data_IF_885989860698
#
_entry.id   IF_885989860698
#
_cell.length_a   1.000
_cell.length_b   1.000
_cell.length_c   1.000
_cell.angle_alpha   90.00
_cell.angle_beta   90.00
_cell.angle_gamma   90.00
#
_symmetry.space_group_name_H-M   'P 1'
#
loop_
_entity.id
_entity.type
_entity.pdbx_description
1 polymer ?
#
# COMPACT_ATOMS: atom_id res chain seq x y z
N UNK A 1 -18.69 -6.49 -23.15
CA UNK A 1 -18.29 -6.84 -21.36
C UNK A 1 -16.94 -6.03 -21.55
N UNK A 2 -17.06 -5.12 -20.55
CA UNK A 2 -15.47 -3.92 -20.18
C UNK A 2 -15.86 -4.62 -19.36
N UNK A 3 -14.35 -5.94 -18.63
CA UNK A 3 -13.42 -6.23 -17.38
C UNK A 3 -13.47 -4.42 -16.76
N UNK A 4 -13.81 -3.97 -15.66
CA UNK A 4 -13.53 -2.93 -14.81
C UNK A 4 -12.92 -3.57 -14.19
N UNK A 5 -11.37 -3.86 -14.48
CA UNK A 5 -10.24 -4.46 -13.70
C UNK A 5 -10.06 -3.62 -12.38
N UNK A 6 -10.65 -3.97 -11.05
CA UNK A 6 -10.70 -3.62 -9.65
C UNK A 6 -9.35 -3.69 -9.30
N UNK A 7 -8.41 -2.69 -9.72
CA UNK A 7 -6.64 -3.29 -9.86
C UNK A 7 -6.17 -2.55 -8.66
N UNK A 8 -7.31 -1.71 -8.06
CA UNK A 8 -6.03 -0.75 -6.74
C UNK A 8 -6.99 -0.11 -6.19
N UNK A 9 -6.57 0.33 -5.15
CA UNK A 9 -7.20 1.46 -3.88
C UNK A 9 -7.07 2.75 -4.17
N UNK A 10 -8.00 3.80 -4.94
CA UNK A 10 -7.63 5.05 -5.52
C UNK A 10 -7.23 5.63 -4.48
N UNK A 11 -6.72 6.89 -4.79
CA UNK A 11 -6.51 8.04 -2.96
C UNK A 11 -7.90 8.13 -2.54
N UNK A 12 -8.84 8.58 -3.37
CA UNK A 12 -10.04 8.65 -1.96
C UNK A 12 -10.50 7.61 -1.38
N UNK A 13 -10.46 6.33 -1.69
CA UNK A 13 -10.65 5.39 -0.49
C UNK A 13 -9.69 5.31 0.24
N UNK A 14 -8.24 5.43 0.26
CA UNK A 14 -7.05 5.32 0.47
C UNK A 14 -7.51 6.12 1.99
N UNK A 15 -8.06 7.76 1.87
CA UNK A 15 -8.28 9.12 2.52
C UNK A 15 -9.59 8.07 3.76
N UNK A 16 -10.41 7.63 2.93
CA UNK A 16 -11.52 7.40 3.55
C UNK A 16 -11.19 6.44 4.94
N UNK A 17 -9.88 5.27 4.70
CA UNK A 17 -9.59 4.01 5.11
C UNK A 17 -8.26 5.00 6.43
N UNK A 18 -7.97 5.92 5.77
CA UNK A 18 -6.62 6.89 6.68
C UNK A 18 -8.04 7.66 7.79
N UNK A 19 -8.96 8.04 7.33
CA UNK A 19 -9.57 8.74 8.15
C UNK A 19 -10.36 7.53 8.98
N UNK A 20 -10.91 6.46 9.07
CA UNK A 20 -11.32 5.64 10.13
C UNK A 20 -10.19 4.82 10.96
N UNK A 21 -8.78 4.99 10.65
CA UNK A 21 -7.87 4.29 11.40
C UNK A 21 -7.60 5.74 12.51
N UNK A 22 -6.79 5.74 13.57
CA UNK A 22 -6.25 6.62 14.81
C UNK A 22 -5.08 6.15 15.58
N UNK A 23 -4.68 5.34 15.03
CA UNK A 23 -3.47 4.43 16.12
C UNK A 23 -1.95 5.83 15.20
N UNK A 24 -0.88 5.73 16.10
CA UNK A 24 -0.21 6.39 16.36
C UNK A 24 0.76 5.96 14.93
N UNK A 25 0.96 4.74 14.97
CA UNK A 25 1.67 3.75 13.77
C UNK A 25 1.17 3.12 12.75
N UNK A 26 -0.21 3.80 12.69
CA UNK A 26 -0.81 3.84 11.50
C UNK A 26 -0.92 5.26 10.06
N UNK A 27 -0.80 5.02 8.95
CA UNK A 27 -0.50 6.13 7.71
C UNK A 27 -0.36 5.53 6.52
N UNK A 28 0.01 6.87 6.26
CA UNK A 28 1.31 6.57 4.84
C UNK A 28 2.32 6.16 5.46
N UNK A 29 2.56 5.14 4.42
CA UNK A 29 4.18 5.06 4.16
C UNK A 29 4.71 4.89 3.10
N UNK A 30 6.35 5.91 2.80
CA UNK A 30 6.94 5.26 1.47
C UNK A 30 8.27 4.75 1.81
N UNK A 31 7.88 3.60 0.76
CA UNK A 31 9.40 2.51 0.42
C UNK A 31 10.66 3.55 0.52
N UNK A 32 11.49 2.83 1.64
CA UNK A 32 12.57 3.63 1.39
C UNK A 32 13.76 3.03 0.35
N UNK A 33 13.43 1.47 -0.12
CA UNK A 33 13.70 1.26 -1.12
C UNK A 33 13.29 2.23 -2.57
N UNK A 34 13.64 2.67 -3.67
CA UNK A 34 13.49 2.57 -4.47
C UNK A 34 13.07 1.37 -5.43
N UNK A 35 12.38 1.33 -5.66
CA UNK A 35 12.30 -0.39 -7.22
C UNK A 35 12.27 0.56 -8.16
N UNK A 36 13.28 0.32 -9.15
CA UNK A 36 12.99 0.58 -10.75
C UNK A 36 13.08 2.63 -10.55
N UNK A 37 13.46 3.09 -9.51
CA UNK A 37 13.58 4.56 -9.26
C UNK A 37 12.17 4.99 -9.15
N UNK A 38 11.20 4.18 -8.73
CA UNK A 38 10.60 4.77 -7.69
C UNK A 38 9.97 4.32 -6.54
N UNK A 39 9.59 4.83 -5.44
CA UNK A 39 8.65 5.00 -4.62
C UNK A 39 7.19 4.22 -4.36
N UNK A 40 7.03 3.50 -3.54
CA UNK A 40 5.71 2.93 -3.57
C UNK A 40 5.28 3.31 -2.17
N UNK A 41 3.86 3.88 -2.22
CA UNK A 41 3.26 4.31 -1.49
C UNK A 41 2.30 3.31 -0.77
N UNK A 42 2.31 3.02 0.43
CA UNK A 42 1.42 2.13 1.03
C UNK A 42 0.65 2.69 2.42
N UNK A 43 -0.72 2.55 2.54
CA UNK A 43 -1.32 2.91 3.62
C UNK A 43 -1.49 1.56 4.77
N UNK A 44 -0.89 2.06 5.82
CA UNK A 44 -0.57 0.52 6.97
C UNK A 44 -1.24 0.83 7.86
N UNK A 45 -2.41 -0.14 8.32
CA UNK A 45 -3.52 -0.26 8.86
C UNK A 45 -2.92 -1.00 9.92
N UNK A 46 -3.33 -1.15 11.55
CA UNK A 46 -3.18 -2.04 12.51
C UNK A 46 -4.28 -3.25 12.32
N UNK A 47 -3.95 -4.07 12.45
CA UNK A 47 -4.42 -5.42 12.30
C UNK A 47 -5.05 -5.80 14.08
N UNK A 48 -6.07 -5.48 14.56
CA UNK A 48 -6.54 -5.68 15.76
C UNK A 48 -6.79 -7.22 15.79
N UNK A 49 -6.01 -7.93 16.34
CA UNK A 49 -6.31 -9.56 16.49
C UNK A 49 -7.30 -9.65 17.01
N UNK A 50 -8.96 -9.72 17.02
CA UNK A 50 -9.79 -10.19 18.14
C UNK A 50 -10.21 -11.24 18.48
N UNK A 51 -9.03 -12.32 17.98
CA UNK A 51 -9.58 -13.47 18.45
C UNK A 51 -8.97 -13.59 20.12
N UNK A 52 -10.30 -14.37 20.97
CA UNK A 52 -9.88 -14.08 22.41
C UNK A 52 -9.04 -15.39 22.50
N UNK A 53 -7.47 -15.34 22.40
CA UNK A 53 -6.94 -15.93 23.21
C UNK A 53 -5.74 -15.87 23.36
N UNK A 54 -4.76 -15.41 24.30
CA UNK A 54 -3.28 -15.02 24.62
C UNK A 54 -3.18 -13.29 24.14
N UNK A 55 -2.66 -12.87 25.40
CA UNK A 55 -1.68 -11.87 25.92
C UNK A 55 -0.79 -11.56 24.75
N UNK A 56 -1.02 -11.09 23.65
CA UNK A 56 -0.50 -10.31 22.81
C UNK A 56 0.54 -9.07 22.99
N UNK A 57 1.68 -9.51 22.95
CA UNK A 57 2.78 -8.93 23.75
C UNK A 57 3.16 -8.15 22.57
N UNK A 58 3.46 -6.49 22.84
CA UNK A 58 3.87 -5.58 21.95
C UNK A 58 4.42 -6.01 20.56
N UNK A 59 5.02 -7.02 20.27
CA UNK A 59 5.89 -8.05 19.42
C UNK A 59 4.88 -8.40 18.09
N UNK A 60 3.55 -8.46 18.63
CA UNK A 60 3.00 -9.01 17.39
C UNK A 60 1.96 -7.81 16.98
N UNK A 61 2.59 -6.46 16.75
CA UNK A 61 1.32 -5.55 16.24
C UNK A 61 1.90 -5.56 14.45
N UNK A 62 0.72 -6.38 14.01
CA UNK A 62 0.88 -7.02 13.17
C UNK A 62 -0.23 -5.91 12.45
N UNK A 63 0.84 -5.44 11.05
CA UNK A 63 0.19 -3.99 10.17
C UNK A 63 -0.55 -4.59 8.56
N UNK A 64 -1.84 -4.27 8.28
CA UNK A 64 -1.69 -4.87 6.59
C UNK A 64 -1.59 -3.68 6.23
N UNK A 65 -1.18 -3.95 4.16
CA UNK A 65 -0.71 -2.73 4.00
C UNK A 65 -1.89 -2.54 2.76
N UNK A 66 -2.26 -1.21 2.02
CA UNK A 66 -2.62 -1.22 0.87
C UNK A 66 -1.99 -0.54 0.73
N UNK A 67 -2.17 -0.30 -1.34
CA UNK A 67 -1.41 -0.02 -2.35
C UNK A 67 -2.12 0.04 -3.69
N UNK A 68 -1.64 1.33 -4.21
CA UNK A 68 -2.19 2.02 -4.99
C UNK A 68 -2.69 0.66 -6.59
N UNK A 69 -1.60 -0.29 -6.17
CA UNK A 69 -1.72 -0.74 -7.63
C UNK A 69 -2.31 -2.63 -7.65
N UNK A 70 -3.15 -2.77 -6.51
CA UNK A 70 -3.32 -3.46 -5.82
C UNK A 70 -4.39 -3.81 -4.85
N UNK A 71 -4.76 -2.68 -4.22
CA UNK A 71 -5.76 -2.92 -3.10
C UNK A 71 -4.89 -3.13 -2.08
N UNK A 72 -5.81 -4.02 -1.51
CA UNK A 72 -5.78 -4.98 0.02
C UNK A 72 -4.41 -5.61 -0.38
N UNK A 73 -3.64 -5.59 0.53
CA UNK A 73 -2.24 -6.53 0.32
C UNK A 73 -2.80 -7.43 2.12
N UNK A 74 -3.07 -8.39 1.47
CA UNK A 74 -3.62 -9.80 2.49
C UNK A 74 -2.54 -10.49 3.02
N UNK A 75 -1.13 -10.01 2.81
CA UNK A 75 0.07 -10.51 3.64
C UNK A 75 0.51 -9.24 4.42
N UNK A 76 0.27 -9.79 6.15
CA UNK A 76 0.30 -8.82 7.44
C UNK A 76 2.12 -8.46 7.17
N UNK A 77 2.47 -7.89 7.60
CA UNK A 77 3.92 -7.23 8.04
C UNK A 77 3.47 -6.62 9.40
N UNK A 78 4.73 -7.06 10.07
CA UNK A 78 5.09 -6.72 11.62
C UNK A 78 5.68 -5.02 11.15
N UNK A 79 4.82 -4.70 12.66
CA UNK A 79 5.86 -3.11 12.44
C UNK A 79 7.38 -2.64 12.15
N UNK A 80 8.04 -3.72 13.24
CA UNK A 80 9.52 -4.01 12.58
C UNK A 80 9.88 -3.91 10.78
N UNK A 81 9.23 -4.81 10.21
CA UNK A 81 9.58 -4.78 9.05
C UNK A 81 9.05 -3.77 8.16
N UNK A 82 8.07 -3.28 8.55
CA UNK A 82 7.29 -2.08 7.82
C UNK A 82 8.31 -0.66 8.20
N UNK A 83 9.03 -0.34 9.12
CA UNK A 83 9.89 0.77 9.92
C UNK A 83 11.13 0.29 8.91
N UNK A 84 11.53 -0.64 8.47
CA UNK A 84 12.70 -1.27 7.57
C UNK A 84 12.67 -1.07 6.32
N UNK A 85 11.51 -1.14 6.08
CA UNK A 85 11.11 -1.21 4.33
C UNK A 85 10.70 0.43 3.91
N UNK A 86 9.83 0.69 4.77
CA UNK A 86 9.04 2.26 4.81
C UNK A 86 8.83 3.08 5.71
N UNK A 87 9.56 4.34 5.54
CA UNK A 87 9.24 5.59 6.32
C UNK A 87 8.24 6.18 6.41
N UNK A 88 7.52 6.45 7.75
CA UNK A 88 5.92 7.29 7.56
C UNK A 88 5.88 8.61 7.30
N UNK A 89 5.19 8.96 6.12
CA UNK A 89 5.29 10.43 5.30
C UNK A 89 3.94 10.80 5.44
N UNK A 90 3.97 12.04 5.81
CA UNK A 90 2.58 13.06 5.09
C UNK A 90 1.59 12.56 4.28
N UNK A 91 0.50 12.63 4.64
CA UNK A 91 -0.30 12.45 3.68
C UNK A 91 -0.14 12.92 1.94
N UNK A 92 0.25 14.56 1.99
CA UNK A 92 0.66 15.03 0.64
C UNK A 92 1.83 14.48 0.19
N UNK A 93 2.57 13.73 0.82
CA UNK A 93 4.05 13.36 0.37
C UNK A 93 3.46 11.86 -0.60
N UNK A 94 2.29 11.42 0.22
CA UNK A 94 2.27 10.22 -0.44
C UNK A 94 1.16 10.44 -1.49
N UNK A 95 -0.08 11.16 -1.14
CA UNK A 95 -0.64 11.26 -2.12
C UNK A 95 0.22 11.59 -3.91
N UNK A 96 0.88 12.44 -3.77
CA UNK A 96 1.86 12.37 -5.33
C UNK A 96 2.00 10.99 -5.82
N UNK A 97 3.04 10.38 -4.64
CA UNK A 97 2.95 9.03 -5.10
C UNK A 97 2.17 7.76 -5.13
N UNK A 98 1.01 8.21 -4.19
CA UNK A 98 0.03 7.33 -4.70
C UNK A 98 -0.49 7.26 -6.00
N UNK A 99 -1.45 8.55 -5.97
CA UNK A 99 -1.80 8.91 -7.33
C UNK A 99 -0.91 8.31 -8.88
N UNK A 100 0.41 8.95 -8.88
CA UNK A 100 0.75 8.31 -9.86
C UNK A 100 1.33 6.95 -10.07
N UNK A 101 1.61 6.05 -8.94
CA UNK A 101 1.38 4.92 -8.79
C UNK A 101 0.59 4.17 -9.47
N UNK A 102 -1.41 4.58 -9.11
CA UNK A 102 -2.58 4.52 -9.01
C UNK A 102 -2.39 4.93 -10.53
N UNK A 103 -2.39 6.00 -11.03
CA UNK A 103 -2.24 6.65 -12.55
C UNK A 103 -1.55 5.41 -13.47
N UNK A 104 -0.11 4.80 -13.04
CA UNK A 104 0.52 3.99 -13.74
C UNK A 104 0.23 2.86 -13.60
N UNK A 105 -0.68 2.16 -13.04
CA UNK A 105 -1.03 1.02 -12.84
C UNK A 105 -1.90 0.70 -13.43
N UNK A 106 -3.45 2.10 -13.83
CA UNK A 106 -4.56 2.11 -14.93
C UNK A 106 -3.81 2.21 -16.35
N UNK A 107 -2.78 3.03 -16.73
CA UNK A 107 -2.48 3.33 -17.55
C UNK A 107 -1.38 2.52 -18.25
N UNK A 108 -0.63 1.34 -17.54
CA UNK A 108 0.48 1.03 -18.24
C UNK A 108 -0.09 -0.62 -17.37
N UNK A 109 0.54 -1.89 -18.12
CA UNK A 109 0.26 -3.54 -17.56
C UNK A 109 1.19 -2.84 -16.38
N UNK A 110 0.71 -3.78 -15.51
CA UNK A 110 2.35 -3.54 -14.57
C UNK A 110 4.02 -4.27 -14.68
N UNK A 111 4.16 -5.20 -15.93
CA UNK A 111 4.89 -5.40 -16.45
C UNK A 111 5.55 -4.08 -17.07
N UNK A 112 4.62 -3.58 -17.74
CA UNK A 112 5.40 -2.66 -18.30
C UNK A 112 5.91 -1.10 -17.46
N UNK A 113 5.22 -1.18 -16.24
CA UNK A 113 6.06 -0.37 -15.44
C UNK A 113 7.32 -0.46 -14.84
N UNK A 114 7.09 -1.59 -14.35
CA UNK A 114 8.16 -2.22 -14.23
C UNK A 114 9.19 -2.57 -15.30
N UNK A 115 9.29 -2.88 -16.04
CA UNK A 115 10.00 -3.57 -17.31
C UNK A 115 10.35 -2.95 -18.45
N UNK A 116 9.70 -1.26 -18.71
CA UNK A 116 9.61 -0.41 -19.41
C UNK A 116 9.38 -1.54 -21.41
N UNK A 117 8.82 -2.39 -20.94
CA UNK A 117 8.56 -3.26 -22.38
C UNK A 117 6.78 -3.74 -22.26
N UNK A 118 5.88 -3.71 -23.46
CA UNK A 118 5.22 -4.72 -23.40
C UNK A 118 4.95 -4.75 -24.75
N UNK A 119 5.49 -6.02 -24.86
CA UNK A 119 4.71 -6.93 -26.48
C UNK A 119 3.74 -7.38 -25.91
N UNK A 120 2.35 -6.90 -26.89
CA UNK A 120 1.08 -7.33 -26.84
C UNK A 120 0.94 -8.59 -27.46
N UNK A 121 0.74 -9.57 -27.07
CA UNK A 121 0.54 -10.82 -28.79
C UNK A 121 -0.88 -9.99 -29.09
N UNK A 122 -0.87 -10.08 -30.15
CA UNK A 122 -2.29 -10.29 -30.94
C UNK A 122 -2.90 -11.49 -30.90
#
# INVERSE_FOLDING_TARGET
HAVHSERGMDWTEALEKWSEISGPKEGFYLSLQARNNKYTAVLAVAVKITNKKEKLSKKDHMFQLYRPNTGLQLRLESLAELEKKYKKVSSEEAETSWRAQYAASTRVCSHAYWRNSCRNPD
#
